data_IF_133297734023
#
_entry.id   IF_133297734023
#
_cell.length_a   1.000
_cell.length_b   1.000
_cell.length_c   1.000
_cell.angle_alpha   90.00
_cell.angle_beta   90.00
_cell.angle_gamma   90.00
#
_symmetry.space_group_name_H-M   'P 1'
#
loop_
_entity.id
_entity.type
_entity.pdbx_description
1 polymer ?
#
# COMPACT_ATOMS: atom_id res chain seq x y z
N UNK A 1 -8.02 -4.39 -17.04
CA UNK A 1 -7.34 -3.05 -17.40
C UNK A 1 -7.32 -2.58 -16.03
N UNK A 2 -8.60 -2.21 -15.46
CA UNK A 2 -9.16 -1.55 -14.55
C UNK A 2 -9.25 -1.92 -13.25
N UNK A 3 -9.75 -3.40 -13.03
CA UNK A 3 -9.83 -3.98 -11.90
C UNK A 3 -8.75 -3.41 -10.93
N UNK A 4 -6.93 -3.40 -11.78
CA UNK A 4 -6.00 -3.97 -10.73
C UNK A 4 -5.70 -2.18 -10.15
N UNK A 5 -6.04 -1.09 -10.91
CA UNK A 5 -6.02 0.33 -10.46
C UNK A 5 -7.05 0.62 -9.28
N UNK A 6 -8.36 -0.14 -9.44
CA UNK A 6 -9.14 -0.05 -7.99
C UNK A 6 -8.72 -1.11 -6.96
N UNK A 7 -8.28 -2.07 -7.29
CA UNK A 7 -7.69 -2.82 -5.84
C UNK A 7 -6.43 -2.45 -4.96
N UNK A 8 -5.52 -2.23 -5.90
CA UNK A 8 -4.44 -0.91 -5.18
C UNK A 8 -4.68 -0.17 -4.51
N UNK A 9 -5.79 0.58 -5.24
CA UNK A 9 -6.51 2.26 -4.38
C UNK A 9 -6.65 2.05 -3.15
N UNK A 10 -7.82 0.61 -3.22
CA UNK A 10 -8.33 0.45 -1.95
C UNK A 10 -7.07 0.04 -1.37
N UNK A 11 -6.05 -1.45 -1.30
CA UNK A 11 -5.14 -1.60 -0.61
C UNK A 11 -4.49 -0.42 0.06
N UNK A 12 -4.23 0.51 -0.78
CA UNK A 12 -3.26 1.52 -0.26
C UNK A 12 -4.17 2.79 1.11
N UNK A 13 -5.28 2.58 0.35
CA UNK A 13 -6.64 3.36 1.37
C UNK A 13 -6.57 2.53 2.47
N UNK A 14 -6.60 1.46 2.79
CA UNK A 14 -7.16 0.70 4.10
C UNK A 14 -5.48 0.69 4.85
N UNK A 15 -4.84 0.73 3.94
CA UNK A 15 -3.27 0.81 4.94
C UNK A 15 -3.35 2.58 5.74
N UNK A 16 -3.57 3.43 4.62
CA UNK A 16 -3.25 4.77 4.99
C UNK A 16 -4.48 4.78 6.39
N UNK A 17 -5.66 4.01 6.30
CA UNK A 17 -6.48 4.61 7.37
C UNK A 17 -6.21 3.67 8.82
N UNK A 18 -5.56 2.36 8.61
CA UNK A 18 -4.98 1.93 9.56
C UNK A 18 -3.75 2.76 10.10
N UNK A 19 -2.99 3.08 9.76
CA UNK A 19 -2.24 3.99 10.30
C UNK A 19 -2.29 5.11 10.55
N UNK A 20 -3.31 5.85 10.37
CA UNK A 20 -3.98 7.04 10.67
C UNK A 20 -4.81 6.78 12.34
N UNK A 21 -4.99 5.56 12.40
CA UNK A 21 -5.33 5.18 13.61
C UNK A 21 -4.67 4.54 14.87
N UNK A 22 -3.60 4.89 14.52
CA UNK A 22 -2.46 4.98 15.36
C UNK A 22 -2.04 6.52 16.02
N UNK A 23 -1.89 6.39 17.48
CA UNK A 23 -2.21 7.83 18.23
C UNK A 23 -0.82 8.00 18.59
N UNK A 24 0.35 6.95 18.17
CA UNK A 24 1.84 7.11 18.81
C UNK A 24 2.58 6.52 17.58
N UNK A 25 3.85 7.03 17.29
CA UNK A 25 5.03 6.15 16.57
C UNK A 25 4.94 4.91 17.02
N UNK A 26 4.40 3.64 15.86
CA UNK A 26 4.65 2.57 16.14
C UNK A 26 5.53 1.61 15.29
N UNK A 27 5.96 0.55 15.01
CA UNK A 27 6.22 -0.04 14.34
C UNK A 27 5.29 -1.27 13.77
N UNK A 28 5.08 -0.86 12.47
CA UNK A 28 3.74 -1.90 12.07
C UNK A 28 4.26 -2.79 10.84
N UNK A 29 4.08 -3.98 10.78
CA UNK A 29 4.57 -4.93 9.92
C UNK A 29 3.14 -4.86 8.77
N UNK A 30 3.36 -4.55 7.81
CA UNK A 30 2.39 -4.87 6.44
C UNK A 30 2.88 -5.77 6.04
N UNK A 31 1.42 -6.67 5.61
CA UNK A 31 1.35 -7.59 4.81
C UNK A 31 0.64 -7.32 3.69
N UNK A 32 1.15 -7.56 2.51
CA UNK A 32 0.73 -7.19 0.85
C UNK A 32 0.84 -8.15 0.42
N UNK A 33 -0.22 -8.72 -0.86
CA UNK A 33 0.55 -9.59 -2.01
C UNK A 33 0.49 -8.70 -3.39
N UNK A 34 0.35 -7.41 -3.20
CA UNK A 34 0.38 -6.51 -4.11
C UNK A 34 1.62 -5.99 -4.68
N UNK A 35 2.72 -6.84 -5.08
CA UNK A 35 4.58 -6.80 -5.35
C UNK A 35 4.32 -5.45 -6.00
N UNK A 36 3.57 -4.49 -5.92
CA UNK A 36 3.93 -3.51 -6.74
C UNK A 36 4.09 -2.34 -5.33
N UNK A 37 2.93 -2.24 -4.59
CA UNK A 37 3.06 -1.66 -3.51
C UNK A 37 4.12 -2.17 -2.49
N UNK A 38 4.31 -3.66 -2.58
CA UNK A 38 5.34 -4.05 -1.42
C UNK A 38 7.09 -3.95 -2.17
N UNK A 39 7.23 -3.30 -3.20
CA UNK A 39 8.58 -3.12 -3.89
C UNK A 39 8.53 -1.49 -3.79
N UNK A 40 7.43 -0.88 -4.14
CA UNK A 40 7.45 0.50 -3.93
C UNK A 40 7.64 1.16 -2.48
N UNK A 41 7.41 0.68 -1.11
CA UNK A 41 7.81 0.58 -0.11
C UNK A 41 9.07 0.17 0.27
N UNK A 42 9.58 -1.04 0.16
CA UNK A 42 10.90 -2.06 0.35
C UNK A 42 11.79 -1.49 -0.23
N UNK A 43 11.88 -0.75 -1.49
CA UNK A 43 12.76 -0.35 -2.34
C UNK A 43 13.07 1.23 -2.14
N UNK A 44 11.97 1.91 -1.62
CA UNK A 44 11.93 3.55 -1.36
C UNK A 44 11.24 4.01 -2.61
N UNK A 45 10.96 3.08 -3.90
CA UNK A 45 10.35 3.95 -4.87
C UNK A 45 9.59 5.14 -4.92
N UNK A 46 8.54 4.77 -3.85
CA UNK A 46 7.62 5.97 -3.78
C UNK A 46 8.20 6.98 -3.27
N UNK A 47 9.27 6.90 -1.89
CA UNK A 47 10.26 8.40 -2.32
C UNK A 47 10.73 8.87 -2.91
N UNK A 48 11.29 7.67 -4.24
CA UNK A 48 12.03 8.68 -5.22
C UNK A 48 10.85 9.31 -6.00
N UNK A 49 9.64 8.68 -6.34
CA UNK A 49 8.35 9.31 -7.12
C UNK A 49 8.05 10.74 -6.73
N UNK A 50 7.97 10.80 -4.89
CA UNK A 50 7.95 12.08 -4.54
C UNK A 50 9.03 13.25 -4.89
N UNK A 51 10.44 12.45 -4.99
CA UNK A 51 11.50 14.06 -5.40
C UNK A 51 11.37 13.93 -6.60
N UNK A 52 10.92 13.14 -7.46
CA UNK A 52 10.72 13.13 -9.00
C UNK A 52 9.12 13.91 -9.45
N UNK A 53 8.80 14.34 -9.05
CA UNK A 53 7.20 15.30 -9.34
C UNK A 53 6.11 14.34 -9.23
N UNK A 54 6.05 12.67 -8.54
CA UNK A 54 5.21 11.86 -8.87
C UNK A 54 5.54 10.60 -10.23
N UNK A 55 6.67 11.24 -10.53
CA UNK A 55 7.00 10.70 -12.25
C UNK A 55 7.37 9.05 -11.64
N UNK A 56 7.19 8.12 -12.31
CA UNK A 56 7.92 7.03 -12.24
C UNK A 56 8.96 6.68 -13.08
N UNK A 57 8.88 7.07 -14.56
CA UNK A 57 9.91 7.39 -15.01
C UNK A 57 9.75 8.63 -16.03
N UNK A 58 10.19 8.41 -17.14
CA UNK A 58 10.29 10.18 -18.04
C UNK A 58 9.14 10.35 -18.57
N UNK A 59 8.22 8.97 -18.93
CA UNK A 59 6.97 8.70 -19.58
C UNK A 59 5.59 8.50 -18.64
N UNK A 60 5.75 8.10 -17.81
CA UNK A 60 4.35 7.22 -16.84
C UNK A 60 4.54 8.23 -15.78
N UNK A 61 3.71 8.71 -14.74
CA UNK A 61 3.23 8.92 -13.91
C UNK A 61 3.25 7.91 -12.90
N UNK A 62 3.34 7.87 -11.65
CA UNK A 62 3.46 7.18 -10.59
C UNK A 62 1.65 6.91 -10.26
N UNK A 63 1.40 5.44 -10.10
CA UNK A 63 -0.35 5.31 -9.81
C UNK A 63 -0.76 5.89 -7.96
N UNK A 64 -1.61 6.38 -8.40
CA UNK A 64 -2.26 6.68 -6.77
C UNK A 64 -1.45 7.86 -6.56
N UNK A 65 -0.76 8.93 -6.66
CA UNK A 65 0.50 9.62 -5.92
C UNK A 65 -0.55 10.32 -4.78
N UNK A 66 -1.12 10.80 -4.80
CA UNK A 66 -2.24 11.27 -3.69
C UNK A 66 -1.95 10.28 -2.86
N UNK A 67 -2.56 9.03 -2.73
CA UNK A 67 -2.34 8.21 -1.34
C UNK A 67 -0.86 7.83 -1.40
N UNK A 68 -0.12 8.09 -2.33
CA UNK A 68 1.77 8.15 -1.72
C UNK A 68 1.85 8.96 -0.66
N UNK A 69 1.55 9.93 -1.17
CA UNK A 69 1.95 11.14 -0.41
C UNK A 69 1.43 11.18 1.28
N UNK A 70 0.35 10.80 1.29
CA UNK A 70 -0.25 10.17 2.77
C UNK A 70 0.59 9.24 3.40
N UNK A 71 0.42 8.39 2.70
CA UNK A 71 1.11 6.86 3.06
C UNK A 71 2.37 7.28 3.20
N UNK A 72 3.39 7.85 2.39
CA UNK A 72 5.16 8.39 2.87
C UNK A 72 4.69 9.15 4.40
N UNK A 73 3.95 10.08 4.47
CA UNK A 73 3.74 11.14 5.90
C UNK A 73 3.79 10.14 7.02
N UNK A 74 2.64 9.17 6.69
CA UNK A 74 2.40 8.09 8.30
C UNK A 74 3.98 7.21 8.24
N UNK A 75 4.52 7.21 7.04
CA UNK A 75 5.75 6.41 7.00
C UNK A 75 6.68 7.07 7.59
N UNK A 76 6.60 8.36 7.46
CA UNK A 76 7.62 9.01 8.79
C UNK A 76 7.34 9.11 9.91
N UNK A 77 6.25 8.97 10.19
CA UNK A 77 5.86 8.95 11.52
C UNK A 77 5.99 7.30 12.48
N UNK A 78 5.42 6.60 11.69
CA UNK A 78 5.48 5.28 11.91
C UNK A 78 6.52 4.20 11.19
N UNK A 79 7.21 3.05 11.91
CA UNK A 79 8.35 2.18 11.31
C UNK A 79 7.70 1.17 10.62
N UNK A 80 7.65 1.67 9.18
CA UNK A 80 6.15 0.30 8.87
C UNK A 80 7.17 -0.29 7.65
N UNK A 81 7.12 -1.68 7.87
CA UNK A 81 7.66 -2.82 7.48
C UNK A 81 7.12 -3.67 6.57
N UNK A 82 7.38 -3.79 5.26
CA UNK A 82 6.24 -4.09 4.54
C UNK A 82 7.19 -5.57 4.06
N UNK A 83 6.08 -6.86 4.11
CA UNK A 83 6.19 -8.39 3.65
C UNK A 83 5.21 -8.57 2.80
N UNK A 84 6.12 -8.69 1.53
CA UNK A 84 5.35 -9.51 0.38
C UNK A 84 4.59 -10.55 0.93
N UNK A 85 3.34 -11.40 0.86
CA UNK A 85 3.30 -12.85 0.45
C UNK A 85 2.55 -13.02 -0.86
N UNK A 86 2.90 -14.29 -1.17
CA UNK A 86 2.42 -14.80 -2.28
C UNK A 86 0.85 -14.87 -2.48
N UNK A 87 0.20 -13.87 -2.54
CA UNK A 87 -1.35 -13.58 -3.20
C UNK A 87 -1.50 -15.41 -4.24
N UNK A 88 -2.78 -16.28 -3.69
CA UNK A 88 -2.72 -17.29 -4.45
C UNK A 88 -1.72 -18.84 -3.98
N UNK A 89 -1.74 -18.84 -2.18
CA UNK A 89 -1.92 -20.18 -1.63
C UNK A 89 -2.18 -20.42 -0.85
N UNK A 90 -3.34 -20.49 0.07
CA UNK A 90 -3.69 -21.11 1.37
C UNK A 90 -3.46 -20.04 2.69
N UNK A 91 -4.05 -19.13 2.88
CA UNK A 91 -4.37 -17.99 3.47
C UNK A 91 -5.52 -18.20 3.73
N UNK A 92 -6.05 -19.07 4.99
CA UNK A 92 -7.89 -19.50 5.31
C UNK A 92 -8.56 -17.62 5.75
N UNK A 93 -7.76 -17.34 5.93
CA UNK A 93 -7.90 -15.56 7.01
C UNK A 93 -7.96 -14.68 6.31
N UNK A 94 -7.47 -14.91 4.81
CA UNK A 94 -7.95 -13.62 3.33
C UNK A 94 -9.26 -13.87 3.01
N UNK A 95 -9.94 -15.10 3.27
CA UNK A 95 -10.84 -15.93 2.64
C UNK A 95 -11.93 -15.41 3.61
N UNK A 96 -12.03 -14.77 4.46
CA UNK A 96 -12.68 -14.42 6.13
C UNK A 96 -13.06 -12.70 5.45
N UNK A 97 -11.99 -11.92 5.05
CA UNK A 97 -12.08 -10.56 4.82
C UNK A 97 -12.79 -10.72 3.36
N UNK A 98 -12.88 -11.40 2.46
CA UNK A 98 -13.45 -11.35 1.55
C UNK A 98 -14.90 -11.46 1.70
N UNK A 99 -15.25 -12.36 2.87
CA UNK A 99 -16.83 -12.47 2.94
C UNK A 99 -17.49 -11.21 3.13
N UNK A 100 -16.93 -10.73 4.10
CA UNK A 100 -17.20 -9.24 4.91
C UNK A 100 -17.35 -8.12 3.76
N UNK A 101 -16.68 -8.15 2.63
CA UNK A 101 -16.45 -6.95 1.59
C UNK A 101 -17.77 -7.22 0.08
N UNK A 102 -18.83 -8.39 0.39
CA UNK A 102 -19.56 -8.71 -0.40
C UNK A 102 -21.11 -8.32 0.17
N UNK A 103 -21.06 -7.67 1.31
CA UNK A 103 -22.65 -7.44 1.97
C UNK A 103 -22.66 -5.68 2.35
N UNK A 104 -21.65 -5.53 1.31
CA UNK A 104 -22.27 -3.87 1.54
C UNK A 104 -22.65 -3.32 0.59
#
# INVERSE_FOLDING_TARGET
GEANTTNNRMELSAVIFALEKLKEPCKVTLYSDSQYVCNALKLGWAKKWKSNGWMRNKKEPALNPELWDKLLKLCDIHEVEVNWVKGHAGHSENERCDRLAVEA
#
